data_IF_151285572026
#
_entry.id   IF_151285572026
#
_cell.length_a   1.000
_cell.length_b   1.000
_cell.length_c   1.000
_cell.angle_alpha   90.00
_cell.angle_beta   90.00
_cell.angle_gamma   90.00
#
_symmetry.space_group_name_H-M   'P 1'
#
loop_
_entity.id
_entity.type
_entity.pdbx_description
1 polymer ?
#
# COMPACT_ATOMS: atom_id res chain seq x y z
N UNK A 1 5.50 -2.46 -9.88
CA UNK A 1 3.73 -1.63 -9.38
C UNK A 1 3.85 -2.26 -7.72
N UNK A 2 3.78 -3.58 -7.73
CA UNK A 2 3.46 -4.56 -6.42
C UNK A 2 4.54 -5.29 -6.25
N UNK A 3 5.31 -5.81 -5.44
CA UNK A 3 5.91 -6.84 -4.90
C UNK A 3 5.17 -7.60 -3.96
N UNK A 4 4.86 -9.06 -3.91
CA UNK A 4 5.14 -9.67 -3.37
C UNK A 4 5.95 -10.40 -1.84
N UNK A 5 5.21 -10.39 -0.72
CA UNK A 5 6.03 -10.78 0.53
C UNK A 5 5.00 -11.87 1.04
N UNK A 6 5.73 -12.71 2.17
CA UNK A 6 5.08 -13.93 2.59
C UNK A 6 5.32 -14.89 1.58
N UNK A 7 6.22 -15.28 0.82
CA UNK A 7 5.76 -16.00 -0.29
C UNK A 7 5.29 -16.11 -1.28
N UNK A 8 4.72 -14.83 -1.72
CA UNK A 8 4.17 -14.45 -2.60
C UNK A 8 2.39 -14.21 -2.33
N UNK A 9 2.00 -14.89 -1.23
CA UNK A 9 0.47 -15.06 -0.47
C UNK A 9 0.13 -13.20 -0.25
N UNK A 10 0.80 -12.19 -0.33
CA UNK A 10 0.50 -11.14 -0.03
C UNK A 10 1.12 -10.04 -1.28
N UNK A 11 0.32 -9.06 -1.65
CA UNK A 11 0.59 -8.18 -2.65
C UNK A 11 1.12 -6.77 -1.81
N UNK A 12 1.92 -6.05 -1.61
CA UNK A 12 2.24 -4.50 -1.28
C UNK A 12 2.36 -3.76 -2.38
N UNK A 13 2.17 -2.55 -2.41
CA UNK A 13 2.03 -1.40 -3.83
C UNK A 13 3.76 -0.82 -3.57
N UNK A 14 4.54 -1.35 -4.43
CA UNK A 14 6.05 -0.37 -4.26
C UNK A 14 6.19 1.02 -4.45
N UNK A 15 6.83 1.51 -3.89
CA UNK A 15 7.35 3.39 -4.55
C UNK A 15 7.75 2.57 -6.21
N UNK A 16 6.91 3.03 -6.88
CA UNK A 16 7.15 3.25 -8.48
C UNK A 16 6.91 4.52 -9.10
N UNK A 17 7.70 5.17 -9.84
CA UNK A 17 7.47 6.51 -10.08
C UNK A 17 6.81 6.37 -11.58
N UNK A 18 6.86 5.34 -12.08
CA UNK A 18 6.38 5.34 -13.53
C UNK A 18 5.11 4.57 -13.29
N UNK A 19 4.86 4.12 -12.72
CA UNK A 19 3.32 3.34 -11.84
C UNK A 19 2.05 4.82 -11.55
N UNK A 20 2.77 5.64 -10.71
CA UNK A 20 2.31 6.59 -10.53
C UNK A 20 1.87 7.83 -11.48
N UNK A 21 3.00 8.32 -12.89
CA UNK A 21 3.00 9.16 -13.32
C UNK A 21 1.89 8.44 -14.49
N UNK A 22 2.08 7.01 -14.64
CA UNK A 22 1.21 6.32 -15.95
C UNK A 22 -0.08 6.16 -15.53
N UNK A 23 -0.66 6.75 -14.18
CA UNK A 23 -2.05 6.44 -12.92
C UNK A 23 -2.27 4.95 -13.14
N UNK A 24 -1.09 3.99 -12.96
CA UNK A 24 -1.88 2.59 -13.10
C UNK A 24 -2.21 1.99 -11.78
N UNK A 25 -1.89 2.60 -10.67
CA UNK A 25 -2.85 2.68 -9.32
C UNK A 25 -4.21 2.39 -9.67
N UNK A 26 -4.61 3.97 -10.56
CA UNK A 26 -5.79 4.01 -11.00
C UNK A 26 -6.51 3.07 -11.65
N UNK A 27 -5.51 2.82 -12.82
CA UNK A 27 -6.41 1.60 -13.82
C UNK A 27 -6.49 -0.03 -13.55
N UNK A 28 -5.60 -0.33 -11.89
CA UNK A 28 -5.66 -1.45 -11.48
C UNK A 28 -7.03 -1.21 -10.81
N UNK A 29 -7.39 -0.32 -10.07
CA UNK A 29 -8.69 -0.04 -8.82
C UNK A 29 -9.77 -0.36 -9.61
N UNK A 30 -9.78 0.55 -11.15
CA UNK A 30 -11.04 0.32 -12.05
C UNK A 30 -10.99 -1.65 -12.78
N UNK A 31 -10.01 -1.79 -12.81
CA UNK A 31 -9.81 -3.24 -13.14
C UNK A 31 -11.11 -4.19 -12.33
N UNK A 32 -10.38 -4.25 -11.03
CA UNK A 32 -11.08 -4.99 -9.86
C UNK A 32 -12.41 -4.15 -9.40
N UNK A 33 -13.19 -2.96 -9.93
CA UNK A 33 -14.25 -2.70 -9.78
C UNK A 33 -14.87 -3.97 -10.91
N UNK A 34 -14.57 -3.54 -11.64
CA UNK A 34 -15.52 -4.34 -12.94
C UNK A 34 -15.36 -5.73 -12.95
N UNK A 35 -14.01 -6.66 -12.73
CA UNK A 35 -14.00 -8.09 -12.18
C UNK A 35 -15.16 -8.08 -11.01
N UNK A 36 -15.54 -7.60 -9.98
CA UNK A 36 -15.91 -7.53 -9.02
C UNK A 36 -17.55 -7.72 -9.41
N UNK A 37 -17.92 -6.57 -10.23
CA UNK A 37 -19.50 -6.07 -10.56
C UNK A 37 -19.70 -7.11 -11.76
N UNK A 38 -18.60 -8.66 -12.29
CA UNK A 38 -19.16 -9.10 -13.20
C UNK A 38 -18.86 -10.30 -12.51
N UNK A 39 -18.80 -10.50 -11.34
CA UNK A 39 -18.65 -12.14 -11.14
C UNK A 39 -17.44 -12.74 -10.88
N UNK A 40 -16.95 -11.95 -11.07
CA UNK A 40 -15.05 -12.31 -11.42
C UNK A 40 -14.15 -12.75 -10.01
N UNK A 41 -12.97 -13.04 -10.00
CA UNK A 41 -11.93 -13.17 -8.96
C UNK A 41 -12.11 -12.13 -8.12
N UNK A 42 -12.57 -11.06 -8.39
CA UNK A 42 -12.13 -9.90 -8.15
C UNK A 42 -10.69 -9.31 -7.46
N UNK A 43 -10.57 -8.94 -6.16
CA UNK A 43 -9.32 -8.47 -5.51
C UNK A 43 -8.22 -9.09 -5.65
N UNK A 44 -7.03 -9.10 -6.35
CA UNK A 44 -5.76 -9.71 -5.97
C UNK A 44 -5.70 -10.09 -4.16
N UNK A 45 -5.25 -10.90 -3.56
CA UNK A 45 -4.71 -10.95 -2.21
C UNK A 45 -3.69 -9.96 -1.73
N UNK A 46 -4.23 -8.41 -1.86
CA UNK A 46 -3.54 -7.42 -0.70
C UNK A 46 -3.52 -7.87 0.67
N UNK A 47 -1.86 -7.20 0.99
CA UNK A 47 -2.09 -6.98 2.48
C UNK A 47 -3.23 -6.24 3.34
N UNK A 48 -3.36 -6.85 4.33
CA UNK A 48 -4.59 -6.66 5.17
C UNK A 48 -4.40 -4.89 5.15
N UNK A 49 -3.73 -4.75 5.91
CA UNK A 49 -3.45 -3.03 5.95
C UNK A 49 -3.41 -2.08 4.54
N UNK A 50 -3.12 -2.71 3.57
CA UNK A 50 -3.53 -1.94 2.09
C UNK A 50 -5.13 -2.06 2.17
N UNK A 51 -5.82 -3.06 2.46
CA UNK A 51 -7.34 -3.14 2.71
C UNK A 51 -7.98 -2.27 3.41
N UNK A 52 -7.39 -2.19 4.31
CA UNK A 52 -7.76 -1.09 5.53
C UNK A 52 -7.44 0.21 5.69
N UNK A 53 -6.06 0.48 4.86
CA UNK A 53 -6.29 2.20 3.98
C UNK A 53 -7.41 2.10 3.34
N UNK A 54 -7.82 1.28 2.00
CA UNK A 54 -8.74 1.70 1.03
C UNK A 54 -10.01 1.41 1.49
N UNK A 55 -10.40 1.08 2.92
CA UNK A 55 -11.51 1.25 3.37
C UNK A 55 -11.45 2.81 4.51
N UNK A 56 -10.68 3.50 4.70
CA UNK A 56 -10.67 4.94 5.07
C UNK A 56 -10.40 4.44 6.60
N UNK A 57 -10.06 3.13 7.30
CA UNK A 57 -9.25 3.15 8.59
C UNK A 57 -8.39 3.34 8.53
N UNK A 58 -7.97 4.47 9.37
CA UNK A 58 -6.48 4.87 9.83
C UNK A 58 -5.56 3.50 10.54
N UNK A 59 -4.62 3.73 9.44
CA UNK A 59 -3.36 2.58 9.84
C UNK A 59 -1.99 3.40 9.74
N UNK A 60 -2.27 4.84 10.05
CA UNK A 60 -0.61 5.24 10.64
C UNK A 60 0.28 4.74 11.62
N UNK A 61 -0.59 4.11 12.74
CA UNK A 61 -0.13 3.34 13.86
C UNK A 61 0.66 1.82 13.37
N UNK A 62 0.14 1.03 12.31
CA UNK A 62 0.45 -0.28 12.58
C UNK A 62 0.96 -0.26 10.85
N UNK A 63 1.72 0.76 10.51
CA UNK A 63 2.78 1.04 8.84
C UNK A 63 4.31 0.60 10.59
N UNK A 64 4.30 -0.53 10.61
CA UNK A 64 5.66 -1.14 11.37
C UNK A 64 6.90 -0.75 10.52
N UNK A 65 7.95 0.22 11.26
CA UNK A 65 9.32 0.44 9.45
C UNK A 65 9.25 -0.64 9.03
N UNK A 66 9.66 -1.96 9.97
CA UNK A 66 10.00 -3.24 9.50
C UNK A 66 9.20 -3.50 8.10
N UNK A 67 7.81 -3.36 7.68
CA UNK A 67 6.77 -3.65 6.64
C UNK A 67 6.81 -2.57 5.48
N UNK A 68 8.00 -1.20 5.85
CA UNK A 68 8.08 -0.13 4.45
C UNK A 68 9.34 -0.22 4.13
N UNK A 69 9.44 -1.36 3.33
CA UNK A 69 10.57 -1.45 2.48
C UNK A 69 11.07 -0.21 1.89
N UNK A 70 10.18 0.78 1.65
CA UNK A 70 11.11 2.50 1.25
C UNK A 70 12.14 3.32 2.03
N UNK A 71 13.06 2.99 1.95
CA UNK A 71 14.14 3.63 2.81
C UNK A 71 13.93 5.08 2.82
N UNK A 72 13.84 6.11 1.62
CA UNK A 72 12.48 7.24 1.86
C UNK A 72 11.57 7.71 2.87
N UNK A 73 10.90 6.46 3.23
CA UNK A 73 9.74 6.57 3.67
C UNK A 73 9.86 6.09 4.94
N UNK A 74 10.83 5.22 5.62
CA UNK A 74 11.55 5.01 6.86
C UNK A 74 12.27 6.60 7.40
N UNK A 75 13.10 7.05 6.32
CA UNK A 75 13.35 8.00 7.14
C UNK A 75 12.63 9.72 7.51
N UNK A 76 11.43 9.71 6.46
CA UNK A 76 10.63 10.56 6.88
C UNK A 76 9.82 10.30 8.17
N UNK A 77 9.23 8.91 8.50
CA UNK A 77 8.44 8.53 9.51
C UNK A 77 9.31 8.97 10.66
N UNK A 78 10.86 8.47 10.54
CA UNK A 78 11.61 8.61 11.73
C UNK A 78 11.92 10.29 11.71
N UNK A 79 11.90 10.97 10.88
CA UNK A 79 12.30 12.54 11.05
C UNK A 79 10.76 12.83 11.83
N UNK A 80 9.37 12.70 11.46
CA UNK A 80 8.54 13.09 12.25
C UNK A 80 8.31 12.84 13.72
N UNK A 81 8.49 11.70 13.98
CA UNK A 81 8.56 11.01 15.39
C UNK A 81 9.44 11.51 16.38
N UNK A 82 10.36 11.43 15.56
CA UNK A 82 11.61 12.71 16.63
C UNK A 82 11.48 14.09 16.51
N UNK A 83 10.46 14.44 15.94
CA UNK A 83 9.93 15.98 15.98
C UNK A 83 8.73 15.96 17.12
N UNK A 84 7.83 15.09 17.02
CA UNK A 84 6.62 14.96 17.92
C UNK A 84 7.21 14.64 19.34
N UNK A 85 8.43 14.16 19.43
CA UNK A 85 9.24 13.46 20.78
C UNK A 85 9.60 14.73 21.66
N UNK A 86 9.53 15.73 20.89
CA UNK A 86 10.46 17.34 21.10
C UNK A 86 9.66 17.87 21.86
N UNK A 87 8.25 17.66 21.75
CA UNK A 87 7.47 19.05 22.43
C UNK A 87 6.55 18.57 23.32
#
# INVERSE_FOLDING_TARGET
MFEGQDHGQQLFPVNNARAIENHWFHALGKAIVVSTMSGGPGFPYLAPIVVQYLRGLECEHDLNISMVQNMLLRQLIKRVGAIINLT
#
